data_IF_757533148940
#
_entry.id   IF_757533148940
#
_cell.length_a   1.000
_cell.length_b   1.000
_cell.length_c   1.000
_cell.angle_alpha   90.00
_cell.angle_beta   90.00
_cell.angle_gamma   90.00
#
_symmetry.space_group_name_H-M   'P 1'
#
loop_
_entity.id
_entity.type
_entity.pdbx_description
1 polymer ?
#
# COMPACT_ATOMS: atom_id res chain seq x y z
N UNK A 1 16.38 29.58 -13.54
CA UNK A 1 15.90 28.47 -14.16
C UNK A 1 16.94 27.12 -13.55
N UNK A 2 17.46 26.87 -13.03
CA UNK A 2 18.10 25.30 -12.04
C UNK A 2 17.31 24.90 -11.12
N UNK A 3 16.54 26.07 -10.41
CA UNK A 3 15.86 25.56 -8.84
C UNK A 3 14.46 24.95 -9.39
N UNK A 4 13.52 25.43 -11.13
CA UNK A 4 12.72 24.99 -11.16
C UNK A 4 12.82 23.35 -11.42
N UNK A 5 13.64 22.78 -12.02
CA UNK A 5 13.73 21.68 -12.50
C UNK A 5 13.93 20.74 -11.43
N UNK A 6 14.51 20.84 -10.40
CA UNK A 6 14.48 20.36 -9.22
C UNK A 6 13.48 20.41 -8.13
N UNK A 7 12.38 20.97 -8.54
CA UNK A 7 11.17 20.90 -7.60
C UNK A 7 10.37 19.97 -8.15
N UNK A 8 10.56 19.91 -9.99
CA UNK A 8 9.68 19.16 -10.20
C UNK A 8 10.09 18.19 -10.56
N UNK A 9 11.33 17.93 -10.47
CA UNK A 9 11.64 16.36 -10.33
C UNK A 9 11.17 15.32 -8.91
N UNK A 10 11.37 16.52 -7.40
CA UNK A 10 11.10 15.99 -6.69
C UNK A 10 9.53 15.39 -5.96
N UNK A 11 8.66 16.15 -7.06
CA UNK A 11 7.36 16.29 -7.03
C UNK A 11 6.66 15.00 -7.74
N UNK A 12 7.41 14.69 -8.88
CA UNK A 12 7.14 13.53 -9.54
C UNK A 12 7.37 11.79 -9.25
N UNK A 13 8.81 12.43 -8.50
CA UNK A 13 9.00 10.96 -7.54
C UNK A 13 7.79 10.90 -6.32
N UNK A 14 7.50 11.93 -5.37
CA UNK A 14 6.35 11.64 -4.54
C UNK A 14 5.33 11.13 -5.01
N UNK A 15 5.24 11.82 -6.12
CA UNK A 15 3.81 11.12 -6.86
C UNK A 15 4.06 9.68 -7.06
N UNK A 16 4.72 9.52 -7.42
CA UNK A 16 4.94 7.68 -8.22
C UNK A 16 5.24 6.94 -6.64
N UNK A 17 5.88 7.26 -5.75
CA UNK A 17 5.37 6.70 -4.58
C UNK A 17 4.13 6.52 -3.89
N UNK A 18 3.13 7.53 -3.84
CA UNK A 18 1.99 7.59 -3.31
C UNK A 18 1.08 6.82 -4.51
N UNK A 19 1.18 6.19 -6.01
CA UNK A 19 0.48 5.87 -6.93
C UNK A 19 1.20 4.16 -6.64
N UNK A 20 2.26 3.86 -6.37
CA UNK A 20 2.92 2.74 -5.86
C UNK A 20 2.37 1.86 -4.81
N UNK A 21 1.74 2.75 -3.37
CA UNK A 21 1.31 3.13 -2.56
C UNK A 21 -0.11 1.90 -2.77
N UNK A 22 -0.65 1.03 -2.12
CA UNK A 22 -2.00 0.06 -2.82
C UNK A 22 -2.87 1.34 -2.03
N UNK A 23 -3.55 1.40 -3.84
CA UNK A 23 -4.66 2.17 -3.57
C UNK A 23 -6.22 1.56 -2.94
N UNK A 24 -6.56 2.52 -1.84
CA UNK A 24 -7.38 1.69 -1.17
C UNK A 24 -9.07 1.23 -1.91
N UNK A 25 -8.67 1.39 -3.05
CA UNK A 25 -10.19 0.71 -4.35
C UNK A 25 -9.24 -0.32 -5.29
N UNK A 26 -8.04 -0.33 -5.15
CA UNK A 26 -7.68 -1.72 -5.96
C UNK A 26 -8.28 -2.50 -4.74
N UNK A 27 -8.97 -3.57 -5.42
CA UNK A 27 -9.48 -4.63 -4.22
C UNK A 27 -8.56 -5.50 -4.10
N UNK A 28 -7.94 -5.49 -2.35
CA UNK A 28 -6.42 -6.43 -2.65
C UNK A 28 -6.95 -7.77 -2.94
N UNK A 29 -6.47 -8.27 -2.87
CA UNK A 29 -6.44 -9.87 -3.45
C UNK A 29 -6.30 -10.56 -2.04
N UNK A 30 -5.99 -9.39 -1.36
CA UNK A 30 -5.35 -10.13 0.52
C UNK A 30 -6.03 -8.70 1.10
N UNK A 31 -6.41 -9.42 2.35
CA UNK A 31 -7.00 -8.43 3.45
C UNK A 31 -5.32 -7.59 4.13
N UNK A 32 -5.42 -6.09 4.36
CA UNK A 32 -4.55 -5.81 4.96
C UNK A 32 -4.33 -6.37 6.55
N UNK A 33 -3.18 -5.89 7.27
CA UNK A 33 -2.95 -5.72 8.40
C UNK A 33 -4.12 -5.33 9.24
N UNK A 34 -4.31 -6.15 10.57
CA UNK A 34 -5.77 -5.28 11.53
C UNK A 34 -6.71 -5.37 10.99
N UNK A 35 -7.08 -6.19 9.59
CA UNK A 35 -8.54 -6.50 8.46
C UNK A 35 -8.78 -7.92 9.57
N UNK A 36 -10.08 -8.18 9.89
CA UNK A 36 -10.74 -9.20 10.18
C UNK A 36 -10.63 -10.42 9.05
N UNK A 37 -9.97 -11.64 9.50
CA UNK A 37 -10.11 -12.80 8.36
C UNK A 37 -10.35 -14.08 9.30
N UNK A 38 -10.80 -15.43 8.24
CA UNK A 38 -11.35 -16.40 8.59
C UNK A 38 -9.53 -17.36 8.38
N UNK A 39 -9.34 -17.03 6.63
CA UNK A 39 -8.31 -18.15 6.88
C UNK A 39 -7.23 -17.53 6.62
N UNK A 40 -6.18 -17.77 6.31
CA UNK A 40 -4.57 -17.32 6.68
C UNK A 40 -4.23 -16.81 5.16
N UNK A 41 -4.85 -17.57 4.30
CA UNK A 41 -4.68 -16.72 2.71
C UNK A 41 -5.06 -15.12 2.65
N UNK A 42 -6.07 -15.30 3.61
CA UNK A 42 -6.77 -13.99 2.72
C UNK A 42 -6.54 -12.58 3.74
N UNK A 43 -5.06 -12.91 4.29
CA UNK A 43 -4.09 -11.96 4.56
C UNK A 43 -2.72 -11.56 3.86
N UNK A 44 -2.32 -10.39 3.70
CA UNK A 44 -1.36 -10.06 3.04
C UNK A 44 0.01 -10.67 3.01
N UNK A 45 0.20 -11.08 4.43
CA UNK A 45 1.05 -11.47 4.66
C UNK A 45 1.07 -13.29 5.06
N UNK A 46 0.13 -13.70 4.47
CA UNK A 46 -0.39 -15.07 4.47
C UNK A 46 -0.37 -15.72 6.31
N UNK A 47 -0.89 -14.76 7.10
CA UNK A 47 -1.24 -14.83 8.43
C UNK A 47 -2.09 -14.60 9.06
N UNK A 48 -3.18 -15.50 9.93
CA UNK A 48 -4.30 -14.58 10.27
C UNK A 48 -4.14 -15.18 11.58
N UNK A 49 -4.00 -14.58 12.98
CA UNK A 49 -3.73 -14.42 14.06
C UNK A 49 -5.09 -13.88 14.69
N UNK A 50 -5.82 -14.48 15.59
CA UNK A 50 -6.90 -14.25 16.41
C UNK A 50 -8.17 -13.44 15.43
N UNK A 51 -8.25 -14.12 14.66
CA UNK A 51 -9.73 -13.33 13.62
C UNK A 51 -8.91 -12.32 13.15
N UNK A 52 -7.41 -11.53 13.13
CA UNK A 52 -7.00 -10.22 12.41
C UNK A 52 -5.52 -10.89 11.52
N UNK A 53 -5.74 -9.84 10.49
CA UNK A 53 -4.31 -10.11 9.65
C UNK A 53 -3.19 -9.24 10.57
N UNK A 54 -1.84 -10.79 10.36
CA UNK A 54 -0.79 -10.16 11.24
C UNK A 54 0.25 -10.10 10.66
#
# INVERSE_FOLDING_TARGET
>A
MQFFSSLILTITIFAAAVAASPAPWAVPECKPLLQSCAVNSECCGDLCVAGLCA
#
